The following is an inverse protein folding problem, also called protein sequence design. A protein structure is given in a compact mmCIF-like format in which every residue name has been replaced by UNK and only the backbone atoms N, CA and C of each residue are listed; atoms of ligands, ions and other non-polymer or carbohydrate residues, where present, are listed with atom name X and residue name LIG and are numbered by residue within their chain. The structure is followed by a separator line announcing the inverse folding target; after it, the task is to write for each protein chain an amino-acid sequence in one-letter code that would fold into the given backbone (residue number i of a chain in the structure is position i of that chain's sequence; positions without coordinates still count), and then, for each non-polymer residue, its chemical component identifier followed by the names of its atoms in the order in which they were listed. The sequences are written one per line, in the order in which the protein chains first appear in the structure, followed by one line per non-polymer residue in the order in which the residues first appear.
data_IF_597815800775
#
_entry.id   IF_597815800775
#
_cell.length_a   1.000
_cell.length_b   1.000
_cell.length_c   1.000
_cell.angle_alpha   90.00
_cell.angle_beta   90.00
_cell.angle_gamma   90.00
#
_symmetry.space_group_name_H-M   'P 1'
#
loop_
_entity.id
_entity.type
_entity.pdbx_description
1 polymer ?
#
# COMPACT_ATOMS: atom_id res chain seq x y z
N UNK A 1 18.38 -12.98 3.76
CA UNK A 1 17.08 -12.42 4.41
C UNK A 1 16.83 -12.57 5.80
N UNK A 2 16.77 -12.03 6.88
CA UNK A 2 17.10 -12.16 8.26
C UNK A 2 16.17 -12.90 8.46
N UNK A 3 16.13 -13.52 9.88
CA UNK A 3 15.42 -14.44 10.68
C UNK A 3 14.33 -13.61 11.26
N UNK A 4 13.23 -12.52 10.62
CA UNK A 4 12.06 -11.48 11.28
C UNK A 4 11.14 -12.39 12.42
N UNK A 5 11.15 -12.07 13.28
CA UNK A 5 10.04 -12.39 14.12
C UNK A 5 8.86 -12.53 13.06
N UNK A 6 7.84 -13.76 13.59
CA UNK A 6 6.54 -13.83 13.75
C UNK A 6 5.66 -12.38 13.98
N UNK A 7 6.19 -11.93 14.94
CA UNK A 7 5.06 -10.92 15.45
C UNK A 7 5.45 -9.63 14.50
N UNK A 8 6.78 -9.61 13.81
CA UNK A 8 7.15 -8.19 12.82
C UNK A 8 6.57 -8.33 11.89
N UNK A 9 6.51 -9.92 11.00
CA UNK A 9 5.91 -9.91 9.71
C UNK A 9 5.18 -9.18 9.92
N UNK A 10 3.73 -10.30 10.62
CA UNK A 10 2.38 -9.67 11.33
C UNK A 10 2.06 -8.08 11.13
N UNK A 11 3.01 -7.14 11.82
CA UNK A 11 3.13 -6.05 11.52
C UNK A 11 3.21 -5.25 10.01
N UNK A 12 4.34 -5.93 9.70
CA UNK A 12 4.33 -5.95 8.12
C UNK A 12 3.49 -5.23 7.24
N UNK A 13 2.85 -6.87 7.69
CA UNK A 13 1.36 -7.42 6.55
C UNK A 13 0.20 -6.06 6.43
N UNK A 14 0.00 -5.44 7.69
CA UNK A 14 -0.91 -4.87 8.55
C UNK A 14 -0.65 -3.42 8.46
N UNK A 15 0.65 -3.53 7.92
CA UNK A 15 0.68 -1.48 8.07
C UNK A 15 0.20 -0.89 7.74
N UNK A 16 -0.13 0.29 7.99
CA UNK A 16 -1.06 1.33 7.64
C UNK A 16 -0.88 2.41 7.45
N UNK A 17 -0.95 2.71 8.93
CA UNK A 17 -0.56 3.80 9.83
C UNK A 17 1.05 4.17 10.56
N UNK A 18 1.15 5.18 10.94
CA UNK A 18 3.03 5.71 11.68
C UNK A 18 2.31 6.11 13.01
N UNK A 19 2.92 6.40 14.33
CA UNK A 19 2.77 7.26 15.05
C UNK A 19 4.07 8.29 14.65
N UNK A 20 4.17 9.67 15.44
CA UNK A 20 4.73 10.88 15.26
C UNK A 20 6.39 9.93 15.28
N UNK A 21 6.76 9.36 15.89
CA UNK A 21 7.92 8.42 16.14
C UNK A 21 8.22 7.55 15.09
N UNK A 22 7.45 7.21 14.30
CA UNK A 22 7.18 5.91 12.95
C UNK A 22 7.11 4.54 13.78
N UNK A 23 6.41 4.24 14.80
CA UNK A 23 6.11 2.70 15.10
C UNK A 23 5.06 2.50 14.80
N UNK A 24 4.50 1.51 14.53
CA UNK A 24 3.15 0.83 13.67
C UNK A 24 2.30 1.12 14.72
N UNK A 25 1.19 1.81 14.43
CA UNK A 25 -0.58 2.01 15.07
C UNK A 25 -1.14 0.82 14.22
N UNK A 26 -1.72 0.42 15.37
CA UNK A 26 -2.64 -0.80 15.40
C UNK A 26 -4.55 -0.38 14.83
N UNK A 27 -5.07 -1.00 13.71
CA UNK A 27 -6.39 -0.80 13.44
C UNK A 27 -7.16 -0.20 14.35
N UNK A 28 -7.86 1.12 14.26
CA UNK A 28 -8.37 2.06 15.27
C UNK A 28 -8.11 2.53 16.00
N UNK A 29 -6.49 2.88 16.24
CA UNK A 29 -5.64 3.59 17.19
C UNK A 29 -5.12 4.61 16.34
N UNK A 30 -5.26 4.60 15.15
CA UNK A 30 -4.79 6.37 14.16
C UNK A 30 -5.69 7.19 15.02
N UNK A 31 -5.09 8.48 14.50
CA UNK A 31 -5.39 10.03 15.26
C UNK A 31 -5.26 11.06 14.17
N UNK A 32 -5.30 12.10 14.10
CA UNK A 32 -4.96 12.87 13.52
C UNK A 32 -3.62 13.48 13.39
N UNK A 33 -3.04 12.90 14.23
CA UNK A 33 -1.59 13.21 13.90
C UNK A 33 -0.52 11.71 13.21
N UNK A 34 -1.35 10.76 13.05
CA UNK A 34 -1.12 9.62 12.55
C UNK A 34 -1.01 9.09 10.99
N UNK A 35 0.76 9.31 9.95
CA UNK A 35 0.88 9.42 9.18
C UNK A 35 0.73 7.81 8.37
N UNK A 36 0.03 7.89 7.06
CA UNK A 36 0.05 6.70 6.16
C UNK A 36 1.59 6.50 5.66
N UNK A 37 1.98 5.36 5.54
CA UNK A 37 3.67 4.91 5.68
C UNK A 37 4.23 5.02 4.14
N UNK A 38 3.83 4.72 3.43
CA UNK A 38 4.00 5.14 1.82
C UNK A 38 3.80 6.86 1.99
N UNK A 39 3.10 8.05 2.32
CA UNK A 39 3.65 9.10 2.35
C UNK A 39 4.61 10.14 2.68
N UNK A 40 5.44 8.80 3.58
CA UNK A 40 6.70 9.27 4.32
C UNK A 40 7.88 8.09 3.96
N UNK A 41 7.25 7.18 3.33
CA UNK A 41 8.95 6.33 2.93
C UNK A 41 9.71 7.10 2.13
N UNK A 42 10.81 6.93 2.47
CA UNK A 42 12.18 7.18 1.59
C UNK A 42 12.66 6.71 0.45
N UNK A 43 11.91 5.38 -0.38
CA UNK A 43 12.69 5.14 -1.30
C UNK A 43 13.80 4.05 -1.04
N UNK A 44 14.16 3.56 0.36
CA UNK A 44 15.73 3.53 0.52
C UNK A 44 15.60 1.67 0.21
N UNK A 45 14.41 0.73 -0.13
CA UNK A 45 14.11 -0.40 -0.28
C UNK A 45 13.57 -0.80 -1.94
N UNK A 46 13.96 0.65 -2.60
CA UNK A 46 13.53 1.24 -3.84
C UNK A 46 11.45 1.24 -4.38
N UNK A 47 11.21 1.13 -5.29
CA UNK A 47 9.86 1.20 -5.61
C UNK A 47 8.81 0.42 -4.90
N UNK A 48 8.02 0.54 -4.35
CA UNK A 48 7.20 -0.25 -3.42
C UNK A 48 5.58 -0.76 -4.16
N UNK A 49 5.18 -1.40 -4.53
CA UNK A 49 4.13 -1.86 -4.90
C UNK A 49 3.47 -2.29 -3.81
N UNK A 50 1.94 -2.22 -3.48
CA UNK A 50 1.23 -2.22 -1.75
C UNK A 50 -0.18 -2.62 -2.08
N UNK A 51 -0.63 -3.21 -1.64
CA UNK A 51 -1.82 -3.55 -1.44
C UNK A 51 -2.93 -3.81 0.33
N UNK A 52 -3.67 -4.21 0.51
CA UNK A 52 -3.98 -4.29 2.21
C UNK A 52 -5.03 -3.31 2.42
N UNK A 53 -4.67 -1.62 2.96
CA UNK A 53 -5.45 -0.80 2.67
C UNK A 53 -6.34 -0.92 1.19
N UNK A 54 -7.55 -0.39 0.86
CA UNK A 54 -8.36 -0.11 0.25
C UNK A 54 -8.60 1.40 -0.42
N UNK A 55 -8.17 1.70 -1.69
CA UNK A 55 -8.69 3.46 -1.52
C UNK A 55 -9.53 3.05 -2.99
N UNK A 56 -10.48 3.98 -2.97
CA UNK A 56 -11.20 4.21 -4.19
C UNK A 56 -10.75 4.24 -5.60
N UNK A 57 -9.13 4.69 -5.92
CA UNK A 57 -8.19 4.52 -6.68
C UNK A 57 -7.45 4.16 -6.52
N UNK A 58 -5.90 4.07 -7.53
CA UNK A 58 -4.98 3.50 -7.17
C UNK A 58 -4.24 5.09 -6.31
N UNK A 59 -3.55 4.67 -5.14
CA UNK A 59 -2.66 5.13 -4.95
C UNK A 59 -1.17 5.81 -5.15
N UNK A 60 -0.98 6.70 -5.40
CA UNK A 60 0.44 6.88 -6.04
C UNK A 60 1.38 7.55 -4.82
N UNK A 61 2.07 7.10 -4.68
CA UNK A 61 3.36 8.29 -3.64
C UNK A 61 4.63 8.22 -4.33
N UNK A 62 5.54 8.71 -4.06
CA UNK A 62 7.12 9.44 -4.27
C UNK A 62 7.73 7.87 -4.55
N UNK A 63 7.69 6.68 -3.40
CA UNK A 63 8.17 6.12 -4.14
C UNK A 63 7.46 4.92 -3.85
N UNK A 64 6.51 4.34 -3.86
CA UNK A 64 5.25 4.02 -3.72
C UNK A 64 3.80 3.74 -4.56
N UNK A 65 3.21 2.55 -4.35
CA UNK A 65 1.78 2.41 -5.15
C UNK A 65 0.96 1.36 -4.73
N UNK A 66 -0.45 2.16 -4.51
CA UNK A 66 -1.32 1.26 -3.68
C UNK A 66 -2.47 1.05 -4.87
N UNK A 67 -2.68 -0.42 -5.08
CA UNK A 67 -3.19 -1.07 -5.91
C UNK A 67 -4.21 -1.93 -5.53
N UNK A 68 -4.63 -1.75 -4.58
CA UNK A 68 -5.69 -2.41 -3.66
C UNK A 68 -6.60 -1.64 -3.68
N UNK A 69 -7.57 -1.63 -4.68
CA UNK A 69 -9.02 -1.11 -4.79
C UNK A 69 -10.07 -1.64 -4.59
N UNK A 70 -10.13 -2.43 -3.88
CA UNK A 70 -11.54 -2.74 -3.23
C UNK A 70 -12.05 -3.83 -4.39
N UNK A 71 -11.53 -4.34 -5.00
CA UNK A 71 -12.39 -5.38 -5.85
C UNK A 71 -13.45 -6.42 -5.66
N UNK A 72 -13.39 -6.79 -4.17
CA UNK A 72 -14.32 -8.27 -3.82
C UNK A 72 -15.37 -7.13 -3.02
N UNK A 73 -15.19 -5.97 -2.81
CA UNK A 73 -15.98 -4.92 -2.13
C UNK A 73 -16.78 -4.40 -3.79
N UNK A 74 -16.60 -4.67 -5.03
CA UNK A 74 -17.70 -3.99 -5.50
C UNK A 74 -16.88 -3.17 -6.45
N UNK A 75 -15.86 -3.09 -6.35
CA UNK A 75 -14.98 -1.59 -6.86
C UNK A 75 -14.33 -2.08 -8.40
N UNK A 76 -13.02 -2.60 -7.94
CA UNK A 76 -11.80 -2.71 -9.32
C UNK A 76 -10.78 -3.36 -8.53
N UNK A 77 -10.84 -4.48 -9.82
CA UNK A 77 -9.25 -4.91 -9.90
C UNK A 77 -8.57 -4.25 -10.82
N UNK A 78 -7.02 -3.95 -9.90
CA UNK A 78 -6.20 -3.20 -10.60
C UNK A 78 -4.91 -3.60 -10.77
N UNK A 79 -3.80 -3.24 -11.74
CA UNK A 79 -3.05 -3.74 -11.79
C UNK A 79 -1.75 -3.02 -12.68
N UNK A 80 -0.43 -3.10 -12.58
CA UNK A 80 0.96 -2.15 -12.29
C UNK A 80 1.72 -2.65 -13.69
N UNK A 81 1.67 -2.19 -14.70
CA UNK A 81 2.19 -2.51 -15.85
C UNK A 81 3.57 -1.69 -16.05
N UNK A 82 5.05 -2.54 -15.19
CA UNK A 82 6.31 -1.55 -15.54
C UNK A 82 6.54 -1.76 -16.87
N UNK A 83 7.47 -0.53 -17.67
CA UNK A 83 8.00 -0.81 -18.62
C UNK A 83 9.20 -0.86 -18.49
N UNK A 84 9.60 0.13 -17.24
CA UNK A 84 11.31 0.25 -16.65
C UNK A 84 10.94 0.46 -15.12
N UNK A 85 11.28 -0.33 -14.60
CA UNK A 85 11.65 -0.54 -13.00
C UNK A 85 12.27 0.25 -12.69
N UNK A 86 13.46 0.79 -12.84
CA UNK A 86 14.35 2.33 -12.70
C UNK A 86 13.85 3.17 -12.36
N UNK A 87 13.21 3.74 -13.68
CA UNK A 87 12.74 5.26 -13.99
C UNK A 87 11.16 5.26 -13.36
N UNK A 88 10.32 3.94 -12.99
CA UNK A 88 9.56 4.08 -12.10
C UNK A 88 8.12 4.61 -13.08
N UNK A 89 8.69 3.99 -14.73
CA UNK A 89 7.75 4.03 -15.44
C UNK A 89 6.77 2.78 -15.61
N UNK A 90 5.41 3.13 -15.58
CA UNK A 90 4.40 2.38 -15.30
C UNK A 90 2.88 2.56 -15.77
N UNK A 91 2.11 1.89 -16.45
CA UNK A 91 0.82 2.22 -16.63
C UNK A 91 -0.32 1.66 -15.45
N UNK A 92 -1.15 1.93 -15.12
CA UNK A 92 -2.58 1.17 -15.01
C UNK A 92 -3.28 1.12 -15.47
N UNK A 93 -4.12 0.00 -15.56
CA UNK A 93 -4.97 -0.96 -15.81
C UNK A 93 -5.53 -1.86 -15.11
N UNK A 94 -7.15 -1.13 -15.19
CA UNK A 94 -8.53 -1.42 -14.21
C UNK A 94 -9.33 -2.36 -15.10
N UNK A 95 -10.16 -3.57 -14.03
CA UNK A 95 -11.41 -3.64 -14.54
C UNK A 95 -12.28 -3.80 -13.40
N UNK A 96 -13.45 -3.76 -13.74
CA UNK A 96 -14.58 -3.55 -12.33
C UNK A 96 -14.67 -5.03 -12.35
N UNK A 97 -15.13 -4.83 -10.63
CA UNK A 97 -15.47 -6.51 -10.13
C UNK A 97 -16.45 -6.55 -10.75
N UNK A 98 -16.52 -8.30 -10.39
CA UNK A 98 -17.95 -9.30 -11.01
C UNK A 98 -18.59 -9.19 -9.74
N UNK A 99 -18.74 -8.68 -8.35
CA UNK A 99 -19.40 -8.43 -7.34
C UNK A 99 -20.13 -6.97 -7.92
N UNK A 100 -21.72 -7.20 -8.35
CA UNK A 100 -22.63 -6.21 -8.26
C UNK A 100 -22.93 -5.34 -7.03
N UNK A 101 -22.97 -4.36 -6.65
CA UNK A 101 -23.82 -3.69 -6.22
C UNK A 101 -25.26 -3.06 -6.42
#
# INVERSE_FOLDING_TARGET
MNNISKKTQAKILRLRYLDEKYNFVSYGKEDGKSVFWADVYDGNQGFIVYGHQMFDEVKASKYALGVDTGCVYGNKLSAAIFTDTQNQEFAIVQTNSLTGY
#
